data_IF_514139362785
#
_entry.id   IF_514139362785
#
_cell.length_a   1.000
_cell.length_b   1.000
_cell.length_c   1.000
_cell.angle_alpha   90.00
_cell.angle_beta   90.00
_cell.angle_gamma   90.00
#
_symmetry.space_group_name_H-M   'P 1'
#
loop_
_entity.id
_entity.type
_entity.pdbx_description
1 polymer ?
#
# COMPACT_ATOMS: atom_id res chain seq x y z
N UNK A 1 -23.67 3.64 -11.50
CA UNK A 1 -22.61 2.85 -11.02
C UNK A 1 -22.39 2.53 -9.53
N UNK A 2 -22.78 1.60 -9.44
CA UNK A 2 -22.12 1.57 -7.92
C UNK A 2 -19.92 1.75 -7.69
N UNK A 3 -19.88 2.64 -6.65
CA UNK A 3 -18.39 3.14 -6.78
C UNK A 3 -18.27 1.98 -5.54
N UNK A 4 -17.20 1.09 -5.65
CA UNK A 4 -16.47 0.27 -5.01
C UNK A 4 -15.45 0.81 -4.24
N UNK A 5 -15.02 0.57 -2.97
CA UNK A 5 -13.77 1.30 -2.49
C UNK A 5 -13.52 -0.27 -1.65
N UNK A 6 -12.22 -0.42 -2.08
CA UNK A 6 -11.11 -1.35 -1.57
C UNK A 6 -10.52 -0.26 -0.59
N UNK A 7 -9.96 -1.28 0.72
CA UNK A 7 -9.07 -1.44 1.51
C UNK A 7 -7.97 -2.44 1.58
N UNK A 8 -6.93 -2.05 1.72
CA UNK A 8 -5.62 -2.87 1.74
C UNK A 8 -4.63 -2.18 2.56
N UNK A 9 -3.94 -3.78 3.47
CA UNK A 9 -2.75 -3.42 4.57
C UNK A 9 -1.72 -3.94 3.99
N UNK A 10 -0.65 -3.04 4.19
CA UNK A 10 0.56 -3.98 4.22
C UNK A 10 1.64 -3.61 5.32
N UNK A 11 1.73 -5.14 5.75
CA UNK A 11 2.03 -5.09 7.48
C UNK A 11 3.63 -5.19 7.38
N UNK A 12 4.70 -4.23 7.86
CA UNK A 12 6.54 -4.09 7.77
C UNK A 12 6.27 -4.22 9.41
N UNK A 13 7.95 -4.95 9.79
CA UNK A 13 8.33 -4.98 10.54
C UNK A 13 9.61 -4.54 10.89
N UNK A 14 10.36 -3.83 11.94
CA UNK A 14 12.09 -3.63 11.88
C UNK A 14 12.37 -3.87 13.04
N UNK A 15 13.52 -4.46 13.30
CA UNK A 15 14.26 -4.87 14.38
C UNK A 15 15.33 -5.12 14.13
N UNK A 16 16.43 -6.09 15.33
CA UNK A 16 18.01 -6.25 15.01
C UNK A 16 17.89 -7.28 14.51
N UNK A 17 16.82 -8.41 14.38
CA UNK A 17 16.65 -9.57 13.73
C UNK A 17 15.49 -9.53 13.45
N UNK A 18 15.09 -10.90 12.65
CA UNK A 18 13.81 -11.30 11.99
C UNK A 18 12.85 -12.29 13.34
N UNK A 19 11.75 -11.58 13.39
CA UNK A 19 11.21 -12.34 14.57
C UNK A 19 10.11 -13.85 14.09
N UNK A 20 10.58 -15.09 14.63
CA UNK A 20 9.76 -16.13 13.87
C UNK A 20 8.48 -16.38 14.07
N UNK A 21 7.47 -15.52 15.10
CA UNK A 21 6.01 -15.26 14.94
C UNK A 21 5.55 -14.59 14.44
N UNK A 22 6.45 -13.48 13.41
CA UNK A 22 6.24 -12.57 12.46
C UNK A 22 6.29 -13.27 10.66
N UNK A 23 7.19 -14.67 10.75
CA UNK A 23 7.48 -15.37 9.53
C UNK A 23 5.95 -15.41 8.57
N UNK A 24 6.08 -14.82 7.51
CA UNK A 24 5.02 -15.02 6.46
C UNK A 24 3.58 -14.13 6.59
N UNK A 25 3.64 -13.20 7.72
CA UNK A 25 2.62 -12.45 8.36
C UNK A 25 2.98 -10.68 7.96
N UNK A 26 4.55 -10.52 8.15
CA UNK A 26 4.65 -8.77 8.14
C UNK A 26 5.77 -9.14 7.05
N UNK A 27 6.53 -8.37 6.90
CA UNK A 27 7.50 -7.93 5.91
C UNK A 27 8.66 -7.21 7.08
N UNK A 28 10.03 -8.42 6.94
CA UNK A 28 11.15 -7.83 8.20
C UNK A 28 11.87 -6.75 7.12
N UNK A 29 12.41 -5.71 8.02
CA UNK A 29 13.10 -4.71 7.18
C UNK A 29 14.19 -4.02 8.08
N UNK A 30 15.39 -4.69 7.45
CA UNK A 30 16.46 -4.74 8.78
C UNK A 30 16.79 -3.21 9.13
N UNK A 31 16.72 -2.19 8.72
CA UNK A 31 16.51 -0.53 9.11
C UNK A 31 15.77 -0.24 9.74
N UNK A 32 15.87 0.65 10.52
CA UNK A 32 14.88 1.57 11.40
C UNK A 32 13.51 2.20 9.77
N UNK A 33 12.59 2.10 10.73
CA UNK A 33 11.07 2.37 10.02
C UNK A 33 11.13 3.68 10.30
N UNK A 34 10.92 4.63 9.80
CA UNK A 34 10.46 6.62 10.39
C UNK A 34 9.02 6.57 9.91
N UNK A 35 8.65 6.21 10.42
CA UNK A 35 6.80 5.79 9.95
C UNK A 35 5.84 7.23 10.02
N UNK A 36 6.75 8.62 10.53
CA UNK A 36 6.25 10.01 10.17
C UNK A 36 6.82 10.11 8.92
N UNK A 37 7.93 10.00 8.22
CA UNK A 37 8.16 10.12 6.90
C UNK A 37 7.61 9.51 5.47
N UNK A 38 7.10 8.30 6.47
CA UNK A 38 6.35 7.47 5.75
C UNK A 38 4.90 7.82 5.34
N UNK A 39 4.54 8.34 6.54
CA UNK A 39 3.05 8.90 6.32
C UNK A 39 2.74 10.07 5.89
N UNK A 40 4.07 10.84 5.66
CA UNK A 40 4.20 12.03 4.94
C UNK A 40 3.92 11.85 3.13
N UNK A 41 4.70 10.96 3.19
CA UNK A 41 4.80 10.85 2.26
C UNK A 41 3.48 9.66 1.46
N UNK A 42 2.68 8.77 2.21
CA UNK A 42 1.59 8.36 1.48
C UNK A 42 0.59 9.36 1.70
N UNK A 43 0.51 10.43 2.34
CA UNK A 43 -0.10 11.54 2.17
C UNK A 43 -0.62 11.92 0.22
N UNK A 44 0.80 12.08 -0.15
CA UNK A 44 0.82 12.14 -1.43
C UNK A 44 0.26 11.56 -2.30
N UNK A 45 -0.25 10.22 -1.92
CA UNK A 45 -0.65 9.49 -3.10
C UNK A 45 -2.07 9.73 -2.98
N UNK A 46 -2.82 10.19 -2.49
CA UNK A 46 -4.22 10.74 -2.29
C UNK A 46 -5.08 11.41 -3.40
N UNK A 47 -5.78 11.02 -3.53
CA UNK A 47 -6.42 12.26 -5.29
C UNK A 47 -6.37 11.24 -6.37
N UNK A 48 -6.82 11.82 -7.66
CA UNK A 48 -7.09 11.05 -8.49
C UNK A 48 -5.57 11.41 -9.24
N UNK A 49 -4.92 10.11 -9.84
CA UNK A 49 -3.97 9.85 -10.78
C UNK A 49 -3.06 8.72 -11.35
N UNK A 50 -3.01 8.96 -12.66
CA UNK A 50 -2.13 7.86 -13.52
C UNK A 50 -1.14 7.34 -12.62
N UNK A 51 -1.62 6.09 -12.08
CA UNK A 51 -0.44 5.60 -11.20
C UNK A 51 0.14 3.89 -12.03
N UNK A 52 0.36 4.71 -13.38
CA UNK A 52 0.97 3.44 -14.41
C UNK A 52 2.32 3.05 -13.49
N UNK A 53 3.24 3.76 -13.09
CA UNK A 53 4.59 3.82 -12.39
C UNK A 53 4.08 2.42 -11.05
N UNK A 54 3.17 2.34 -10.83
CA UNK A 54 2.82 1.38 -9.50
C UNK A 54 2.30 0.56 -9.98
N UNK A 55 2.70 -0.20 -11.16
CA UNK A 55 2.16 -1.46 -11.98
C UNK A 55 3.57 -2.22 -12.56
N UNK A 56 2.94 -3.44 -12.06
CA UNK A 56 4.01 -4.53 -12.30
C UNK A 56 4.28 -4.22 -14.05
N UNK A 57 5.85 -4.38 -14.22
CA UNK A 57 5.59 -4.44 -16.09
C UNK A 57 5.40 -5.79 -16.55
N UNK A 58 5.16 -5.76 -17.55
CA UNK A 58 4.19 -6.54 -18.34
C UNK A 58 2.23 -6.91 -18.36
N UNK A 59 2.05 -6.04 -17.44
CA UNK A 59 0.91 -6.17 -16.94
C UNK A 59 -0.20 -5.12 -17.94
N UNK A 60 -1.10 -5.52 -18.53
CA UNK A 60 -1.86 -4.86 -19.86
C UNK A 60 -3.59 -4.33 -19.06
N UNK A 61 -3.63 -3.30 -18.94
CA UNK A 61 -4.62 -2.49 -18.50
C UNK A 61 -4.84 -1.19 -19.41
N UNK A 62 -6.08 -0.92 -19.64
CA UNK A 62 -6.27 -0.41 -20.70
C UNK A 62 -6.21 1.46 -19.90
N UNK A 63 -6.84 1.20 -18.67
CA UNK A 63 -7.00 2.58 -17.67
C UNK A 63 -6.38 2.10 -16.57
N UNK A 64 -4.87 3.45 -16.74
CA UNK A 64 -4.20 3.46 -14.93
C UNK A 64 -4.24 4.13 -13.90
N UNK A 65 -5.15 4.89 -14.27
CA UNK A 65 -5.84 6.01 -13.51
C UNK A 65 -6.73 5.44 -12.50
N UNK A 66 -6.19 5.60 -11.04
CA UNK A 66 -7.15 5.58 -9.67
C UNK A 66 -7.65 6.70 -9.61
N UNK A 67 -8.31 6.51 -8.18
CA UNK A 67 -8.65 7.53 -6.92
C UNK A 67 -8.47 6.72 -5.59
N UNK A 68 -6.89 7.13 -5.02
CA UNK A 68 -7.13 7.01 -3.80
C UNK A 68 -7.55 8.09 -2.62
N UNK A 69 -8.65 8.05 -2.24
CA UNK A 69 -9.08 8.09 -0.83
C UNK A 69 -8.14 8.66 0.38
N UNK A 70 -7.58 7.45 0.84
CA UNK A 70 -6.54 7.43 1.88
C UNK A 70 -5.62 6.79 1.73
N UNK A 71 -4.80 7.24 2.37
CA UNK A 71 -3.70 6.43 2.37
C UNK A 71 -2.43 6.89 3.69
N UNK A 72 -2.62 6.20 4.69
CA UNK A 72 -1.66 6.41 5.92
C UNK A 72 -1.22 5.40 6.62
N UNK A 73 0.10 5.48 7.09
CA UNK A 73 1.18 4.99 7.92
C UNK A 73 0.80 5.02 9.37
N UNK A 74 0.35 4.36 10.39
CA UNK A 74 0.65 4.06 11.75
C UNK A 74 1.98 2.75 11.98
N UNK A 75 2.24 2.96 13.55
CA UNK A 75 3.23 2.43 13.89
C UNK A 75 2.67 1.84 15.50
N UNK A 76 2.97 0.49 15.65
CA UNK A 76 2.39 -0.41 16.84
C UNK A 76 3.43 -1.05 17.29
N UNK A 77 3.98 -1.01 18.42
CA UNK A 77 5.42 -2.32 19.06
C UNK A 77 6.09 -2.55 17.88
N UNK A 78 6.64 -1.80 17.07
CA UNK A 78 7.96 -2.12 16.27
C UNK A 78 7.24 -2.45 14.60
N UNK A 79 6.16 -2.81 15.02
CA UNK A 79 5.20 -2.60 13.52
C UNK A 79 5.02 -1.53 12.65
N UNK A 80 5.39 -1.30 11.45
CA UNK A 80 4.34 -0.40 10.66
C UNK A 80 3.52 -0.72 10.02
N UNK A 81 2.41 -0.25 9.44
CA UNK A 81 1.39 -1.00 8.72
C UNK A 81 0.76 0.34 7.84
N UNK A 82 1.22 0.10 6.72
CA UNK A 82 0.73 1.05 5.72
C UNK A 82 -1.35 0.81 5.29
N UNK A 83 -2.01 1.96 5.28
CA UNK A 83 -3.16 1.13 4.93
C UNK A 83 -3.41 2.05 3.73
N UNK A 84 -3.96 1.61 3.05
CA UNK A 84 -4.48 2.17 1.40
C UNK A 84 -6.22 1.99 0.85
N UNK A 85 -6.80 2.76 1.10
CA UNK A 85 -8.76 3.24 0.41
C UNK A 85 -8.65 3.76 -1.16
N UNK A 86 -8.69 2.71 -1.79
CA UNK A 86 -8.57 3.23 -3.67
C UNK A 86 -10.33 2.47 -4.22
N UNK A 87 -10.69 3.39 -5.56
CA UNK A 87 -11.52 2.68 -5.87
C UNK A 87 -11.35 0.96 -6.77
N UNK A 88 -10.28 0.98 -6.53
CA UNK A 88 -9.54 -0.31 -7.29
C UNK A 88 -8.13 0.34 -7.16
N UNK A 89 -7.41 -1.01 -7.59
CA UNK A 89 -5.77 -1.40 -7.70
C UNK A 89 -5.45 -1.66 -8.57
N UNK A 90 -4.27 -1.21 -9.11
CA UNK A 90 -3.26 -2.04 -10.41
C UNK A 90 -2.79 -3.04 -9.62
N UNK A 91 -2.11 -3.96 -10.78
CA UNK A 91 -1.50 -5.36 -10.35
C UNK A 91 -0.37 -5.15 -9.46
N UNK A 92 0.05 -5.13 -8.08
CA UNK A 92 0.66 -5.11 -7.36
C UNK A 92 1.11 -3.30 -6.74
N UNK A 93 -0.24 -2.99 -7.16
CA UNK A 93 -0.40 -1.39 -6.77
C UNK A 93 0.43 -1.59 -5.11
N UNK A 94 -0.27 -2.36 -4.18
CA UNK A 94 -0.02 -2.05 -2.64
C UNK A 94 0.97 -2.39 -2.59
N UNK A 95 1.61 -3.46 -3.25
CA UNK A 95 3.00 -3.80 -2.69
C UNK A 95 4.30 -2.41 -3.13
N UNK A 96 3.92 -2.15 -4.34
CA UNK A 96 4.52 -1.15 -4.91
C UNK A 96 4.30 -0.34 -4.04
N UNK A 97 3.88 0.55 -3.61
CA UNK A 97 3.58 1.41 -2.42
C UNK A 97 4.22 1.11 -1.36
N UNK A 98 3.74 0.16 -0.73
CA UNK A 98 4.55 -0.67 0.08
C UNK A 98 6.23 -0.14 -0.20
N UNK A 99 6.84 -0.65 -0.69
CA UNK A 99 8.08 -0.60 -0.99
C UNK A 99 7.92 0.56 -1.54
N UNK A 100 8.04 1.48 -1.74
CA UNK A 100 8.23 3.31 -1.70
C UNK A 100 8.20 4.05 -1.01
N UNK A 101 7.74 3.61 0.05
CA UNK A 101 7.20 4.23 1.75
C UNK A 101 8.43 3.75 2.26
N UNK A 102 9.25 2.36 2.26
CA UNK A 102 10.15 1.82 2.55
C UNK A 102 11.25 2.88 2.23
N UNK A 103 11.32 2.85 0.93
CA UNK A 103 12.44 3.86 0.14
C UNK A 103 12.79 5.48 1.02
N UNK A 104 11.49 5.94 1.14
CA UNK A 104 11.59 7.00 1.73
C UNK A 104 11.94 6.99 3.30
N UNK A 105 11.43 5.72 3.92
CA UNK A 105 12.08 5.37 5.33
C UNK A 105 13.28 5.72 5.44
N UNK A 106 13.94 4.92 4.34
CA UNK A 106 15.76 4.49 4.17
C UNK A 106 16.36 5.80 3.58
N UNK A 107 15.50 6.88 3.59
CA UNK A 107 16.23 8.36 2.93
C UNK A 107 16.48 8.36 1.62
N UNK A 108 15.97 6.99 0.74
CA UNK A 108 15.93 7.18 -1.09
C UNK A 108 15.63 7.79 -1.83
N UNK A 109 14.53 8.20 -1.30
CA UNK A 109 13.27 8.98 -1.72
C UNK A 109 13.18 10.36 -0.60
N UNK A 110 12.82 11.32 -0.93
CA UNK A 110 12.20 12.27 -0.41
C UNK A 110 10.73 12.62 -0.43
N UNK A 111 9.88 12.70 0.27
CA UNK A 111 8.33 12.56 0.24
C UNK A 111 8.18 13.69 -0.67
N UNK A 112 8.81 14.95 -1.13
CA UNK A 112 8.53 16.19 -2.09
C UNK A 112 8.81 15.60 -3.09
N UNK A 113 9.67 14.77 -3.70
CA UNK A 113 10.07 14.26 -4.69
C UNK A 113 8.63 13.03 -5.16
N UNK A 114 7.42 12.95 -4.61
CA UNK A 114 6.68 11.48 -4.86
C UNK A 114 5.58 12.52 -5.69
N UNK A 115 5.26 13.48 -5.56
CA UNK A 115 4.09 13.54 -6.51
C UNK A 115 4.63 13.93 -8.32
N UNK A 116 5.99 14.06 -8.42
CA UNK A 116 6.50 14.60 -9.76
C UNK A 116 7.36 13.01 -9.93
N UNK A 117 7.58 11.86 -9.17
CA UNK A 117 7.39 10.67 -9.40
C UNK A 117 6.44 9.92 -10.06
N UNK A 118 5.24 10.05 -9.08
CA UNK A 118 3.53 9.51 -9.65
C UNK A 118 3.62 10.21 -11.32
N UNK A 119 3.92 11.54 -11.61
CA UNK A 119 3.51 12.28 -13.16
C UNK A 119 4.55 11.88 -13.76
N UNK A 120 5.59 11.57 -13.53
CA UNK A 120 6.54 10.46 -14.40
C UNK A 120 5.94 8.94 -15.07
N UNK A 121 5.82 8.67 -14.49
CA UNK A 121 5.40 7.26 -15.24
C UNK A 121 6.68 6.17 -14.76
N UNK A 122 7.50 6.74 -14.40
CA UNK A 122 8.41 5.78 -14.39
C UNK A 122 9.10 4.75 -13.30
N UNK A 123 8.36 3.25 -13.46
CA UNK A 123 8.48 2.67 -12.95
C UNK A 123 9.69 2.13 -11.46
N UNK A 124 10.80 2.59 -12.12
CA UNK A 124 12.33 2.50 -11.90
C UNK A 124 12.46 3.90 -10.99
N UNK A 125 12.13 4.70 -10.88
CA UNK A 125 12.44 5.51 -9.81
C UNK A 125 11.45 5.31 -8.35
N UNK A 126 10.41 4.14 -8.54
CA UNK A 126 9.79 3.65 -7.31
C UNK A 126 10.54 2.79 -6.22
N UNK A 127 9.98 2.60 -5.46
CA UNK A 127 10.62 0.97 -4.76
C UNK A 127 10.15 -0.07 -5.22
N UNK A 128 11.34 -1.33 -4.56
CA UNK A 128 10.63 -2.72 -5.19
C UNK A 128 9.23 -2.75 -4.89
N UNK A 129 8.79 -3.96 -5.69
CA UNK A 129 7.57 -4.65 -5.17
C UNK A 129 7.58 -5.88 -3.95
N UNK A 130 6.96 -5.28 -2.97
CA UNK A 130 7.74 -5.98 -1.56
C UNK A 130 6.85 -7.48 -1.66
N UNK A 131 7.21 -8.31 -1.34
CA UNK A 131 6.51 -10.26 -1.09
C UNK A 131 5.09 -9.92 -0.49
N UNK A 132 4.43 -10.71 -0.94
CA UNK A 132 2.67 -10.73 -1.10
C UNK A 132 2.10 -11.29 0.26
N UNK A 133 3.02 -11.74 1.62
CA UNK A 133 3.08 -12.15 2.17
C UNK A 133 2.23 -10.99 3.62
N UNK A 134 3.03 -10.38 3.66
CA UNK A 134 2.54 -8.53 4.08
C UNK A 134 1.59 -8.32 3.54
N UNK A 135 0.86 -8.59 2.65
CA UNK A 135 -0.89 -7.80 2.32
C UNK A 135 -1.72 -8.50 2.56
N UNK A 136 -2.56 -7.51 3.27
CA UNK A 136 -3.95 -8.26 3.43
C UNK A 136 -4.83 -7.53 2.98
N UNK A 137 -5.71 -8.16 1.97
CA UNK A 137 -7.39 -6.95 1.67
C UNK A 137 -8.20 -7.20 2.79
N UNK A 138 -8.60 -5.96 3.27
CA UNK A 138 -9.08 -6.00 4.79
C UNK A 138 -10.54 -5.52 4.41
N UNK A 139 -11.13 -4.52 3.18
CA UNK A 139 -12.55 -4.29 3.07
C UNK A 139 -12.50 -4.49 2.04
N UNK A 140 -13.98 -4.51 1.21
CA UNK A 140 -14.68 -3.67 -0.06
C UNK A 140 -16.05 -3.97 0.46
N UNK A 141 -15.98 -2.41 0.01
CA UNK A 141 -17.55 -1.57 0.73
C UNK A 141 -17.75 -0.73 -0.33
N UNK A 142 -19.65 -0.16 -0.54
CA UNK A 142 -19.62 0.60 -1.66
C UNK A 142 -20.24 1.72 -0.70
N UNK A 143 -20.39 2.93 -1.65
CA UNK A 143 -20.85 4.29 -0.31
C UNK A 143 -22.05 4.62 -0.44
N UNK A 144 -23.12 3.44 -0.69
CA UNK A 144 -24.76 3.64 -0.41
C UNK A 144 -25.43 2.83 0.39
N UNK A 145 -24.28 3.10 1.74
CA UNK A 145 -24.70 2.21 3.31
C UNK A 145 -24.80 0.93 3.74
N UNK A 146 -24.19 0.16 2.71
CA UNK A 146 -23.38 -1.20 2.58
C UNK A 146 -22.47 -1.75 2.58
N UNK A 147 -21.44 -1.22 4.04
CA UNK A 147 -20.00 -2.02 4.34
C UNK A 147 -20.48 -3.73 3.81
N UNK A 148 -19.83 -4.13 3.32
CA UNK A 148 -19.70 -5.64 3.28
C UNK A 148 -18.52 -6.02 3.39
N UNK A 149 -18.22 -6.23 4.80
CA UNK A 149 -16.93 -7.51 5.57
C UNK A 149 -17.06 -8.73 4.72
N UNK A 150 -16.37 -8.88 3.71
CA UNK A 150 -15.97 -9.94 2.68
C UNK A 150 -15.78 -10.97 3.93
N UNK A 151 -14.78 -10.89 5.02
CA UNK A 151 -14.45 -12.35 5.64
C UNK A 151 -15.18 -12.29 6.97
N UNK A 152 -16.49 -11.79 7.00
CA UNK A 152 -17.55 -12.18 7.78
C UNK A 152 -18.68 -12.96 6.86
N UNK A 153 -18.95 -12.79 5.75
CA UNK A 153 -19.25 -13.51 4.61
C UNK A 153 -19.09 -15.46 5.02
N UNK A 154 -18.05 -15.38 4.46
CA UNK A 154 -17.28 -16.85 4.71
C UNK A 154 -17.09 -17.06 5.94
N UNK A 155 -17.77 -16.73 7.42
CA UNK A 155 -17.47 -17.48 8.54
C UNK A 155 -18.73 -17.87 8.77
N UNK A 156 -19.86 -17.01 8.08
CA UNK A 156 -21.64 -17.49 8.11
C UNK A 156 -21.60 -18.98 7.12
N UNK A 157 -21.08 -19.30 6.80
CA UNK A 157 -21.52 -20.45 5.73
C UNK A 157 -20.47 -21.64 5.59
N UNK A 158 -19.73 -21.56 7.09
CA UNK A 158 -18.75 -22.75 7.40
C UNK A 158 -19.72 -23.65 8.74
#
# INVERSE_FOLDING_TARGET
RQMCIRDSVYRIYGGSAPDPFRYRRAMYHPYRLDAEKMNAAAACLCGTHDFRAFMAAGATVKDTCRTVYDCHVSSEDGEVTVTISANGFLYNMVRIVAGTLIAVSDGKIRPEQLPEMIRSGDRTRLGMTLPPFGLYLNRIWYPAGEAQDIFQRNQSNG
#
